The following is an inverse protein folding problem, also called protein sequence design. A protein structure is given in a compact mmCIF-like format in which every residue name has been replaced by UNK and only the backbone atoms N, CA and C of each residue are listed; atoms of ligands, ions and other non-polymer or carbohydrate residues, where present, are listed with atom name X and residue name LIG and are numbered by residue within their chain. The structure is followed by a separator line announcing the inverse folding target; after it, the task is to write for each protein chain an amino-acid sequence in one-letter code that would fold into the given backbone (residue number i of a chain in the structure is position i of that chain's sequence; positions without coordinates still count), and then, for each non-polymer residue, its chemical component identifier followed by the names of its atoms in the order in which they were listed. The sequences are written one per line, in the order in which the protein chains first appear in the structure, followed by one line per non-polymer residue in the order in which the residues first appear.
data_IF_154377271679
#
_entry.id   IF_154377271679
#
_cell.length_a   1.000
_cell.length_b   1.000
_cell.length_c   1.000
_cell.angle_alpha   90.00
_cell.angle_beta   90.00
_cell.angle_gamma   90.00
#
_symmetry.space_group_name_H-M   'P 1'
#
loop_
_entity.id
_entity.type
_entity.pdbx_description
1 polymer ?
#
# COMPACT_ATOMS: atom_id res chain seq x y z
N UNK A 1 -8.89 12.85 1.26
CA UNK A 1 -8.57 11.72 0.91
C UNK A 1 -7.30 10.97 1.29
N UNK A 2 -7.37 9.83 0.89
CA UNK A 2 -7.01 8.92 1.62
C UNK A 2 -5.94 8.23 0.16
N UNK A 3 -4.16 8.73 0.83
CA UNK A 3 -3.68 7.60 -0.18
C UNK A 3 -2.56 7.17 0.31
N UNK A 4 -2.68 5.63 -0.32
CA UNK A 4 -1.95 4.67 -0.21
C UNK A 4 -0.59 4.92 -0.81
N UNK A 5 0.56 4.95 -0.24
CA UNK A 5 1.79 5.51 -0.37
C UNK A 5 2.85 3.86 -0.55
N UNK A 6 2.45 3.06 -1.04
CA UNK A 6 2.92 1.55 -1.18
C UNK A 6 3.88 1.77 -2.00
N UNK A 7 3.90 2.36 -3.31
CA UNK A 7 5.51 2.34 -3.93
C UNK A 7 6.45 3.29 -3.50
N UNK A 8 6.09 4.26 -2.72
CA UNK A 8 6.99 4.91 -1.95
C UNK A 8 7.69 3.89 -1.26
N UNK A 9 7.21 3.02 -0.59
CA UNK A 9 8.08 2.11 0.65
C UNK A 9 8.39 1.25 -0.28
N UNK A 10 7.92 0.61 -1.34
CA UNK A 10 8.42 0.01 -2.12
C UNK A 10 9.77 0.63 -2.53
N UNK A 11 10.11 1.30 -3.18
CA UNK A 11 11.05 2.23 -3.50
C UNK A 11 12.11 2.46 -2.50
N UNK A 12 12.02 2.71 -1.17
CA UNK A 12 12.76 2.48 0.01
C UNK A 12 13.42 1.23 0.19
N UNK A 13 12.91 0.32 0.35
CA UNK A 13 12.93 -0.80 0.46
C UNK A 13 13.66 -1.84 -0.79
N UNK A 14 13.30 -0.72 -2.04
CA UNK A 14 13.69 -1.61 -2.92
C UNK A 14 13.56 -3.25 -3.38
N UNK A 15 12.04 -3.16 -3.11
CA UNK A 15 11.60 -4.04 -3.40
C UNK A 15 10.62 -3.93 -4.44
N UNK A 16 10.24 -5.06 -5.34
CA UNK A 16 9.14 -5.00 -6.50
C UNK A 16 7.76 -5.20 -6.25
N UNK A 17 6.26 -5.35 -6.99
CA UNK A 17 5.33 -5.36 -6.45
C UNK A 17 5.40 -6.36 -6.20
N UNK A 18 5.84 -7.55 -7.52
CA UNK A 18 5.97 -9.18 -7.24
C UNK A 18 6.17 -9.52 -6.41
N UNK A 19 7.67 -9.30 -5.69
CA UNK A 19 8.03 -9.76 -4.43
C UNK A 19 7.32 -8.98 -3.01
N UNK A 20 6.43 -8.10 -3.27
CA UNK A 20 5.54 -7.95 -2.22
C UNK A 20 4.04 -9.06 -2.36
N UNK A 21 4.11 -9.09 -3.55
CA UNK A 21 2.32 -10.03 -3.39
C UNK A 21 2.93 -11.51 -2.93
N UNK A 22 3.92 -12.05 -3.45
CA UNK A 22 4.55 -13.15 -3.09
C UNK A 22 4.79 -13.29 -1.46
N UNK A 23 5.16 -11.95 -0.66
CA UNK A 23 5.20 -12.13 0.56
C UNK A 23 3.63 -12.21 1.36
N UNK A 24 3.14 -10.99 0.65
CA UNK A 24 1.73 -10.83 1.66
C UNK A 24 0.82 -11.80 1.11
N UNK A 25 0.71 -12.56 -0.18
CA UNK A 25 -0.16 -13.62 -0.23
C UNK A 25 -1.28 -13.20 -1.08
N UNK A 26 -1.29 -11.98 -1.66
CA UNK A 26 -1.96 -11.29 -2.39
C UNK A 26 -2.21 -10.97 -3.99
N UNK A 27 -3.17 -10.79 -4.95
CA UNK A 27 -2.68 -10.57 -6.21
C UNK A 27 -1.68 -9.42 -6.74
N UNK A 28 -0.93 -9.19 -7.69
CA UNK A 28 -0.30 -8.02 -8.22
C UNK A 28 -1.63 -7.42 -8.67
N UNK A 29 -2.27 -7.26 -8.76
CA UNK A 29 -3.75 -6.73 -9.41
C UNK A 29 -4.04 -5.99 -7.94
N UNK A 30 -4.58 -6.99 -7.12
CA UNK A 30 -4.90 -6.31 -5.99
C UNK A 30 -4.21 -4.95 -5.55
N UNK A 31 -2.71 -5.11 -5.31
CA UNK A 31 -1.69 -4.30 -4.79
C UNK A 31 -1.61 -2.95 -5.78
N UNK A 32 -1.55 -3.47 -6.87
CA UNK A 32 -2.35 -1.89 -7.95
C UNK A 32 -3.11 -0.98 -7.52
N UNK A 33 -4.56 -2.10 -7.55
CA UNK A 33 -5.72 -1.53 -7.02
C UNK A 33 -5.25 -0.45 -5.69
N UNK A 34 -4.94 -0.81 -4.88
CA UNK A 34 -4.46 -0.41 -3.56
C UNK A 34 -3.72 1.34 -3.66
N UNK A 35 -2.54 0.57 -4.55
CA UNK A 35 -1.54 1.79 -5.03
C UNK A 35 -1.67 2.83 -5.71
N UNK A 36 -2.87 2.32 -6.39
CA UNK A 36 -3.80 3.74 -7.64
C UNK A 36 -4.64 4.31 -6.58
N UNK A 37 -4.59 4.33 -5.90
CA UNK A 37 -5.94 4.68 -4.95
C UNK A 37 -7.86 4.39 -5.56
N UNK A 38 -7.58 2.97 -6.21
CA UNK A 38 -8.76 2.89 -6.32
C UNK A 38 -9.51 1.86 -5.69
N UNK A 39 -8.79 1.49 -4.22
CA UNK A 39 -9.61 0.52 -3.30
C UNK A 39 -10.61 1.25 -2.44
N UNK A 40 -11.57 0.90 -2.13
CA UNK A 40 -12.59 1.74 -1.59
C UNK A 40 -12.48 1.26 -0.04
N UNK A 41 -11.84 -0.06 0.29
CA UNK A 41 -11.18 -0.84 1.28
C UNK A 41 -10.65 -1.64 1.39
N UNK A 42 -9.51 -1.21 2.57
CA UNK A 42 -8.85 -2.64 2.92
C UNK A 42 -8.61 -3.46 4.36
N UNK A 43 -8.63 -4.37 4.35
CA UNK A 43 -8.71 -5.42 5.56
C UNK A 43 -7.29 -5.04 6.40
N UNK A 44 -8.02 -5.16 7.91
CA UNK A 44 -6.85 -4.78 8.98
C UNK A 44 -5.65 -5.78 8.67
N UNK A 45 -6.04 -6.79 8.49
CA UNK A 45 -5.25 -7.98 8.25
C UNK A 45 -4.68 -7.85 7.16
N UNK A 46 -5.05 -7.61 5.68
CA UNK A 46 -3.91 -7.10 4.69
C UNK A 46 -3.13 -6.02 4.99
N UNK A 47 -3.20 -4.82 5.73
CA UNK A 47 -2.78 -4.29 6.09
C UNK A 47 -1.25 -4.21 7.18
N UNK A 48 -1.78 -5.11 8.01
CA UNK A 48 -1.02 -6.00 8.57
C UNK A 48 0.22 -6.89 8.09
N UNK A 49 -0.13 -7.48 7.04
CA UNK A 49 1.11 -8.36 6.56
C UNK A 49 1.75 -6.92 4.92
N UNK A 50 1.14 -6.11 5.22
CA UNK A 50 1.77 -5.15 4.32
C UNK A 50 3.05 -4.86 5.10
N UNK A 51 2.53 -4.29 6.36
CA UNK A 51 3.11 -3.37 7.43
C UNK A 51 4.69 -4.49 7.79
N UNK A 52 4.39 -5.59 8.05
CA UNK A 52 5.18 -6.55 7.78
C UNK A 52 6.08 -6.73 6.95
N UNK A 53 5.58 -7.04 5.41
CA UNK A 53 6.42 -7.09 4.54
C UNK A 53 7.64 -5.98 4.41
N UNK A 54 6.72 -5.09 4.78
CA UNK A 54 7.55 -3.75 4.23
C UNK A 54 8.17 -2.91 5.30
N UNK A 55 8.01 -3.49 6.93
CA UNK A 55 8.94 -2.96 7.63
C UNK A 55 8.31 -1.65 8.24
N UNK A 56 6.98 -1.38 8.45
CA UNK A 56 6.85 -0.11 8.72
C UNK A 56 5.66 -0.20 9.05
N UNK A 57 5.19 0.80 9.66
CA UNK A 57 3.94 1.44 10.07
C UNK A 57 2.90 1.75 9.64
N UNK A 58 1.68 1.33 9.74
CA UNK A 58 0.46 1.77 8.85
C UNK A 58 0.23 3.14 8.25
N UNK A 59 0.88 4.09 9.07
CA UNK A 59 1.32 5.38 8.63
C UNK A 59 2.54 5.76 7.86
N UNK A 60 3.14 5.08 7.38
CA UNK A 60 4.28 5.17 6.99
C UNK A 60 3.43 4.62 4.85
N UNK A 61 2.55 4.09 5.36
CA UNK A 61 1.61 3.70 3.62
C UNK A 61 0.29 4.61 3.40
N UNK A 62 -0.13 4.91 4.72
CA UNK A 62 -1.70 5.65 4.77
C UNK A 62 -1.47 6.98 4.83
N UNK A 63 -1.69 7.73 4.11
CA UNK A 63 -1.88 9.26 4.54
C UNK A 63 -3.38 9.79 4.02
N UNK A 64 -3.25 11.04 5.00
CA UNK A 64 -4.65 11.72 4.24
C UNK A 64 -3.62 12.85 3.87
N UNK A 65 -4.71 13.24 2.66
CA UNK A 65 -4.70 14.69 1.96
C UNK A 65 -5.45 15.54 1.68
N UNK A 66 -5.51 16.62 1.79
CA UNK A 66 -7.03 17.59 1.63
C UNK A 66 -7.16 17.31 0.30
N UNK A 67 -8.52 17.48 -0.44
CA UNK A 67 -8.75 17.32 -1.44
C UNK A 67 -8.54 18.92 -2.23
N UNK A 68 -8.15 18.87 -3.30
CA UNK A 68 -7.76 19.82 -3.74
C UNK A 68 -9.07 20.58 -4.63
N UNK A 69 -9.12 22.10 -4.25
CA UNK A 69 -10.80 22.68 -4.59
C UNK A 69 -10.19 23.65 -5.56
N UNK A 70 -10.54 23.80 -6.88
CA UNK A 70 -10.75 24.22 -8.31
C UNK A 70 -11.76 25.44 -7.78
#
# INVERSE_FOLDING_TARGET
MIIFNIDVMLARRKMSVTELSNRVGITMANISILKNGKAKAVRVETLDKICRALDCQPGDILEYREDEVE
#
